data_IF_348685834624
#
_entry.id   IF_348685834624
#
_cell.length_a   1.000
_cell.length_b   1.000
_cell.length_c   1.000
_cell.angle_alpha   90.00
_cell.angle_beta   90.00
_cell.angle_gamma   90.00
#
_symmetry.space_group_name_H-M   'P 1'
#
loop_
_entity.id
_entity.type
_entity.pdbx_description
1 polymer ?
#
# COMPACT_ATOMS: atom_id res chain seq x y z
N UNK A 1 -33.59 15.76 52.32
CA UNK A 1 -34.13 14.25 52.67
C UNK A 1 -33.60 13.91 51.40
N UNK A 2 -32.06 13.98 50.68
CA UNK A 2 -31.21 12.89 50.98
C UNK A 2 -31.14 11.76 50.49
N UNK A 3 -30.29 11.11 49.37
CA UNK A 3 -30.06 10.14 49.05
C UNK A 3 -28.31 10.53 48.14
N UNK A 4 -27.58 10.58 49.11
CA UNK A 4 -25.53 10.64 48.42
C UNK A 4 -25.38 9.25 49.17
N UNK A 5 -25.16 8.50 49.10
CA UNK A 5 -24.28 7.25 49.33
C UNK A 5 -23.99 6.40 47.79
N UNK A 6 -21.85 6.28 47.63
CA UNK A 6 -21.30 5.54 47.57
C UNK A 6 -21.47 5.15 46.17
N UNK A 7 -20.50 5.55 45.03
CA UNK A 7 -19.15 5.04 44.81
C UNK A 7 -19.20 3.44 44.20
N UNK A 8 -18.59 3.80 42.60
CA UNK A 8 -17.87 2.27 42.39
C UNK A 8 -16.41 3.80 41.67
N UNK A 9 -15.61 4.14 41.94
CA UNK A 9 -14.61 4.35 41.48
C UNK A 9 -13.63 2.80 40.98
N UNK A 10 -12.51 2.71 39.73
CA UNK A 10 -12.23 1.73 39.15
C UNK A 10 -12.91 0.64 38.08
N UNK A 11 -12.55 1.11 37.02
CA UNK A 11 -11.83 0.82 36.25
C UNK A 11 -10.68 1.58 35.52
N UNK A 12 -9.64 1.80 36.09
CA UNK A 12 -8.10 1.61 35.86
C UNK A 12 -7.51 0.74 35.65
N UNK A 13 -7.18 0.38 34.14
CA UNK A 13 -6.19 -0.19 34.31
C UNK A 13 -6.22 -0.11 32.15
N UNK A 14 -5.39 0.90 32.50
CA UNK A 14 -3.69 0.79 31.49
C UNK A 14 -3.38 0.43 30.62
N UNK A 15 -3.50 1.39 29.92
CA UNK A 15 -2.62 1.49 28.65
C UNK A 15 -2.26 2.94 27.94
N UNK A 16 -1.92 3.67 29.46
CA UNK A 16 -0.41 5.02 28.48
C UNK A 16 0.61 4.12 28.41
N UNK A 17 0.76 3.39 26.83
CA UNK A 17 1.66 2.73 25.96
C UNK A 17 1.95 4.10 25.51
N UNK A 18 3.35 4.78 25.68
CA UNK A 18 3.47 6.23 24.98
C UNK A 18 4.42 5.69 24.38
N UNK A 19 4.03 6.01 22.98
CA UNK A 19 4.50 5.13 21.47
C UNK A 19 4.26 4.16 20.95
N UNK A 20 3.65 3.91 19.60
CA UNK A 20 4.45 3.82 18.50
C UNK A 20 4.19 4.73 17.37
N UNK A 21 3.51 6.14 17.87
CA UNK A 21 3.27 6.55 16.58
C UNK A 21 4.23 7.13 15.66
N UNK A 22 5.15 7.17 15.12
CA UNK A 22 6.21 7.58 14.75
C UNK A 22 6.71 6.43 13.78
N UNK A 23 6.20 4.84 14.15
CA UNK A 23 6.93 3.92 13.32
C UNK A 23 5.83 3.45 12.35
N UNK A 24 4.66 3.68 13.21
CA UNK A 24 3.11 4.43 12.19
C UNK A 24 2.92 5.08 11.03
N UNK A 25 3.58 6.25 11.56
CA UNK A 25 3.62 7.60 10.27
C UNK A 25 4.38 7.12 9.06
N UNK A 26 5.55 6.50 9.64
CA UNK A 26 7.07 6.42 9.07
C UNK A 26 6.43 5.22 7.75
N UNK A 27 5.92 4.05 8.08
CA UNK A 27 5.33 3.45 7.46
C UNK A 27 3.92 3.90 6.46
N UNK A 28 3.24 4.19 6.89
CA UNK A 28 2.26 4.84 6.12
C UNK A 28 2.32 6.17 4.94
N UNK A 29 4.13 6.87 5.24
CA UNK A 29 4.44 7.13 4.42
C UNK A 29 5.30 6.59 3.12
N UNK A 30 6.06 5.33 3.99
CA UNK A 30 6.52 4.90 2.70
C UNK A 30 5.21 4.05 1.71
N UNK A 31 4.78 3.72 2.33
CA UNK A 31 3.38 3.17 1.84
C UNK A 31 2.85 4.11 0.91
N UNK A 32 2.56 5.67 0.68
CA UNK A 32 2.27 6.52 0.02
C UNK A 32 3.50 7.13 -1.16
N UNK A 33 4.38 6.26 -0.67
CA UNK A 33 5.49 6.57 -2.01
C UNK A 33 5.28 5.53 -2.75
N UNK A 34 5.23 4.34 -2.69
CA UNK A 34 4.82 3.06 -3.18
C UNK A 34 3.80 2.78 -3.96
N UNK A 35 2.27 3.65 -3.39
CA UNK A 35 1.29 4.11 -4.26
C UNK A 35 1.68 5.07 -5.51
N UNK A 36 2.42 6.42 -5.00
CA UNK A 36 2.67 7.53 -5.65
C UNK A 36 3.28 7.06 -6.81
N UNK A 37 4.49 5.51 -6.80
CA UNK A 37 4.97 5.33 -7.70
C UNK A 37 4.60 4.46 -8.56
N UNK A 38 3.62 3.99 -8.24
CA UNK A 38 2.59 3.09 -8.58
C UNK A 38 1.65 3.58 -10.05
N UNK A 39 1.14 4.66 -9.29
CA UNK A 39 0.30 5.85 -10.12
C UNK A 39 1.26 6.26 -11.13
N UNK A 40 2.42 6.61 -10.71
CA UNK A 40 2.88 7.69 -12.14
C UNK A 40 3.35 6.62 -13.05
N UNK A 41 3.95 5.30 -12.76
CA UNK A 41 4.46 3.97 -13.81
C UNK A 41 3.43 4.13 -14.79
N UNK A 42 2.09 3.71 -14.11
CA UNK A 42 0.84 3.32 -14.62
C UNK A 42 0.02 4.69 -15.85
N UNK A 43 0.69 6.21 -14.91
CA UNK A 43 0.22 6.84 -16.12
C UNK A 43 1.06 7.11 -17.24
N UNK A 44 2.40 6.80 -16.94
CA UNK A 44 3.77 6.81 -17.93
C UNK A 44 3.55 5.69 -19.02
N UNK A 45 2.88 4.15 -18.78
CA UNK A 45 2.70 3.23 -19.27
C UNK A 45 1.16 4.19 -20.39
N UNK A 46 0.49 4.74 -19.79
CA UNK A 46 -1.11 4.94 -20.40
C UNK A 46 -0.23 5.76 -21.62
N UNK A 47 0.38 6.69 -21.50
CA UNK A 47 1.00 7.90 -22.03
C UNK A 47 2.18 7.42 -23.45
N UNK A 48 2.49 6.08 -23.24
CA UNK A 48 3.65 5.86 -24.33
C UNK A 48 3.19 4.67 -24.99
N UNK A 49 3.28 4.85 -26.38
CA UNK A 49 2.51 4.26 -28.08
C UNK A 49 3.47 2.87 -27.80
N UNK A 50 4.98 3.23 -27.59
CA UNK A 50 5.67 1.98 -28.13
C UNK A 50 5.49 0.97 -26.64
N UNK A 51 5.29 -0.48 -27.14
CA UNK A 51 5.47 -2.09 -26.14
C UNK A 51 6.41 -1.34 -25.92
N UNK A 52 8.00 -1.51 -26.00
CA UNK A 52 8.88 -1.76 -25.20
C UNK A 52 8.80 -0.76 -23.62
N UNK A 53 8.39 0.26 -23.66
CA UNK A 53 8.28 1.78 -22.94
C UNK A 53 7.01 0.95 -21.88
N UNK A 54 6.23 0.43 -22.99
CA UNK A 54 4.54 0.29 -21.72
C UNK A 54 5.45 -0.57 -20.74
N UNK A 55 6.11 -1.78 -21.45
CA UNK A 55 6.68 -3.09 -20.49
C UNK A 55 7.66 -2.77 -19.57
N UNK A 56 7.96 -1.54 -19.80
CA UNK A 56 9.23 -1.10 -18.87
C UNK A 56 8.19 -0.22 -17.50
N UNK A 57 7.33 0.36 -18.01
CA UNK A 57 6.63 0.64 -17.10
C UNK A 57 5.66 -0.30 -16.40
N UNK A 58 5.69 -1.27 -16.96
CA UNK A 58 4.74 -2.18 -16.04
C UNK A 58 5.72 -3.33 -14.89
N UNK A 59 6.80 -2.89 -15.47
CA UNK A 59 8.34 -3.68 -14.76
C UNK A 59 8.17 -2.28 -13.00
N UNK A 60 8.20 -1.16 -13.66
CA UNK A 60 8.02 -0.57 -12.19
C UNK A 60 6.76 -0.39 -11.67
N UNK A 61 5.61 -0.66 -11.97
CA UNK A 61 4.64 -0.80 -11.06
C UNK A 61 4.60 -2.12 -10.53
N UNK A 62 5.01 -3.37 -10.75
CA UNK A 62 5.19 -4.69 -10.22
C UNK A 62 6.28 -4.91 -9.27
N UNK A 63 7.35 -3.86 -9.67
CA UNK A 63 8.39 -3.61 -8.19
C UNK A 63 7.75 -2.65 -6.83
N UNK A 64 6.96 -1.81 -7.48
CA UNK A 64 6.40 -0.84 -6.34
C UNK A 64 5.49 -1.16 -5.72
N UNK A 65 4.70 -2.40 -6.31
CA UNK A 65 3.84 -3.58 -6.03
C UNK A 65 4.56 -4.17 -5.01
N UNK A 66 5.15 -4.73 -5.03
CA UNK A 66 6.14 -5.82 -4.21
C UNK A 66 6.81 -5.23 -3.23
N UNK A 67 7.03 -3.66 -3.14
CA UNK A 67 7.66 -2.91 -1.67
C UNK A 67 6.58 -2.43 -0.88
N UNK A 68 5.65 -2.22 -1.75
CA UNK A 68 4.16 -1.91 -1.20
C UNK A 68 3.55 -3.38 -0.25
N UNK A 69 3.77 -4.57 -0.72
CA UNK A 69 3.30 -5.56 -0.16
C UNK A 69 3.71 -6.11 0.91
N UNK A 70 5.20 -5.55 0.70
CA UNK A 70 6.21 -6.12 1.89
C UNK A 70 5.82 -4.93 3.06
N UNK A 71 6.01 -3.65 2.67
CA UNK A 71 5.40 -2.82 3.94
C UNK A 71 3.91 -3.21 4.42
N UNK A 72 3.15 -3.65 3.46
CA UNK A 72 1.68 -4.12 4.42
C UNK A 72 1.57 -5.22 5.30
N UNK A 73 2.77 -6.35 4.84
CA UNK A 73 2.64 -7.38 5.71
C UNK A 73 3.56 -7.22 6.75
N UNK A 74 4.92 -6.25 6.61
CA UNK A 74 5.61 -5.73 8.10
C UNK A 74 4.81 -4.81 9.19
N UNK A 75 3.64 -4.41 8.58
CA UNK A 75 2.70 -3.62 9.22
C UNK A 75 1.68 -3.93 10.11
N UNK A 76 1.39 -5.66 9.27
CA UNK A 76 0.00 -6.21 9.73
C UNK A 76 -0.89 -5.15 9.68
N UNK A 77 -0.99 -4.02 8.75
CA UNK A 77 -1.97 -3.66 8.97
C UNK A 77 -3.16 -4.01 7.49
N UNK A 78 -4.09 -4.10 8.26
CA UNK A 78 -5.58 -4.16 6.98
C UNK A 78 -5.84 -3.58 5.92
N UNK A 79 -5.71 -2.93 5.98
CA UNK A 79 -5.80 -1.40 4.79
C UNK A 79 -4.39 -1.14 4.17
N UNK A 80 -3.49 -1.79 4.53
CA UNK A 80 -2.34 -1.57 3.84
C UNK A 80 -2.38 -2.80 3.30
N UNK A 81 -2.79 -4.11 3.71
CA UNK A 81 -2.95 -5.64 3.03
C UNK A 81 -3.75 -5.09 2.15
N UNK A 82 -4.91 -4.48 1.83
CA UNK A 82 -6.03 -4.25 1.13
C UNK A 82 -5.70 -2.97 -0.42
N UNK A 83 -4.73 -2.13 0.43
CA UNK A 83 -3.82 -1.32 -1.01
C UNK A 83 -2.98 -2.80 -1.84
N UNK A 84 -2.19 -3.52 -0.92
CA UNK A 84 -1.34 -4.45 -1.72
C UNK A 84 -2.45 -5.37 -2.60
N UNK A 85 -3.69 -5.96 -2.19
CA UNK A 85 -4.58 -6.68 -3.14
C UNK A 85 -4.69 -5.89 -4.54
N UNK A 86 -5.25 -4.68 -4.10
CA UNK A 86 -5.48 -3.49 -5.45
C UNK A 86 -3.81 -3.37 -6.35
N UNK A 87 -3.15 -3.33 -5.93
CA UNK A 87 -1.72 -2.82 -6.50
C UNK A 87 -1.51 -4.35 -7.48
N UNK A 88 -1.57 -5.58 -6.66
CA UNK A 88 -1.08 -6.96 -7.39
C UNK A 88 -2.12 -6.75 -8.51
N UNK A 89 -3.50 -6.60 -8.19
CA UNK A 89 -4.29 -7.01 -9.88
C UNK A 89 -4.25 -5.97 -11.01
N UNK A 90 -3.29 -4.21 -10.47
CA UNK A 90 -2.65 -3.60 -11.49
C UNK A 90 -1.76 -4.59 -12.06
N UNK A 91 -0.55 -4.68 -11.36
CA UNK A 91 0.64 -5.90 -11.84
C UNK A 91 -0.15 -7.06 -12.49
N UNK A 92 -0.85 -7.86 -12.69
CA UNK A 92 -1.58 -8.74 -13.16
C UNK A 92 -2.25 -8.48 -14.26
N UNK A 93 -2.33 -7.06 -14.32
CA UNK A 93 -3.32 -6.88 -15.75
C UNK A 93 -2.30 -6.13 -16.42
N UNK A 94 -0.95 -5.71 -16.35
CA UNK A 94 0.15 -5.63 -17.11
C UNK A 94 0.72 -7.02 -18.00
N UNK A 95 0.81 -8.21 -16.62
CA UNK A 95 1.42 -9.18 -17.66
C UNK A 95 0.08 -10.07 -18.63
N UNK A 96 -0.75 -9.60 -18.65
CA UNK A 96 -2.25 -9.82 -18.86
C UNK A 96 -1.76 -9.44 -21.11
N UNK A 97 -1.48 -8.81 -21.20
CA UNK A 97 -1.02 -7.89 -22.78
C UNK A 97 -0.62 -8.75 -23.28
N UNK A 98 -0.53 -9.16 -24.44
CA UNK A 98 0.62 -9.37 -25.26
C UNK A 98 1.54 -9.47 -24.76
N UNK A 99 2.47 -9.72 -24.74
CA UNK A 99 3.96 -9.86 -25.10
C UNK A 99 4.57 -9.14 -26.28
N UNK A 100 5.34 -8.17 -26.31
CA UNK A 100 5.84 -7.34 -27.45
C UNK A 100 6.49 -8.40 -28.46
N UNK A 101 5.49 -8.76 -29.36
CA UNK A 101 6.17 -9.15 -30.29
C UNK A 101 7.42 -8.39 -31.15
N UNK A 102 8.19 -8.86 -31.06
CA UNK A 102 9.27 -8.39 -32.38
C UNK A 102 8.74 -8.66 -33.76
N UNK A 103 8.70 -7.50 -34.58
CA UNK A 103 8.51 -7.22 -35.78
C UNK A 103 9.42 -8.55 -36.52
N UNK A 104 8.96 -9.48 -37.27
CA UNK A 104 9.50 -10.09 -37.71
C UNK A 104 10.91 -9.61 -38.98
N UNK A 105 11.93 -10.02 -38.77
CA UNK A 105 12.96 -9.57 -39.27
C UNK A 105 12.95 -9.28 -41.06
#
# INVERSE_FOLDING_TARGET
MDSRVLTLCFVVLCACGGAPHRDLDDTFARIQVEEARIEHAATARDAHEECVMRAGACDEICDATSALCELARESEDRDALARCERAEARCRACGAEPACEEPPS
#
